data_IF_781894790660
#
_entry.id   IF_781894790660
#
_cell.length_a   1.000
_cell.length_b   1.000
_cell.length_c   1.000
_cell.angle_alpha   90.00
_cell.angle_beta   90.00
_cell.angle_gamma   90.00
#
_symmetry.space_group_name_H-M   'P 1'
#
loop_
_entity.id
_entity.type
_entity.pdbx_description
1 polymer ?
#
# COMPACT_ATOMS: atom_id res chain seq x y z
N UNK A 1 29.51 -16.04 0.38
CA UNK A 1 28.08 -16.86 -0.30
C UNK A 1 26.97 -16.43 0.74
N UNK A 2 26.15 -15.57 0.75
CA UNK A 2 25.27 -14.70 1.56
C UNK A 2 24.02 -15.29 0.71
N UNK A 3 23.56 -16.41 2.20
CA UNK A 3 21.96 -16.04 1.43
C UNK A 3 21.12 -15.45 1.42
N UNK A 4 20.12 -15.25 -0.02
CA UNK A 4 18.80 -14.47 -0.42
C UNK A 4 18.40 -15.08 0.34
N UNK A 5 17.64 -13.87 0.98
CA UNK A 5 16.90 -14.47 2.28
C UNK A 5 15.26 -14.23 1.15
N UNK A 6 15.06 -15.65 0.79
CA UNK A 6 13.81 -15.75 -0.16
C UNK A 6 12.42 -15.18 1.17
N UNK A 7 12.05 -14.33 0.80
CA UNK A 7 10.83 -13.77 1.86
C UNK A 7 10.04 -14.19 1.38
N UNK A 8 8.79 -15.06 1.85
CA UNK A 8 7.85 -15.55 1.13
C UNK A 8 6.68 -14.16 1.17
N UNK A 9 6.74 -13.99 0.31
CA UNK A 9 5.28 -12.72 -0.11
C UNK A 9 4.10 -13.58 -0.10
N UNK A 10 3.13 -14.22 1.13
CA UNK A 10 2.05 -14.67 1.32
C UNK A 10 1.44 -14.67 0.26
N UNK A 11 1.28 -15.07 -1.08
CA UNK A 11 0.54 -15.06 -2.11
C UNK A 11 -1.00 -15.92 -1.78
N UNK A 12 -1.24 -15.14 0.08
CA UNK A 12 -2.98 -15.73 -0.69
C UNK A 12 -4.19 -15.07 -1.20
N UNK A 13 -3.98 -15.48 -2.95
CA UNK A 13 -4.88 -16.32 -2.94
C UNK A 13 -6.08 -16.00 -2.73
N UNK A 14 -6.81 -15.07 -2.58
CA UNK A 14 -7.84 -14.63 -3.19
C UNK A 14 -7.91 -13.15 -4.08
N UNK A 15 -8.23 -13.26 -5.11
CA UNK A 15 -8.65 -12.42 -6.35
C UNK A 15 -9.92 -11.62 -5.34
N UNK A 16 -9.49 -10.65 -4.39
CA UNK A 16 -10.88 -9.76 -4.38
C UNK A 16 -11.47 -8.94 -5.89
N UNK A 17 -12.60 -9.82 -6.66
CA UNK A 17 -13.14 -10.03 -7.79
C UNK A 17 -13.99 -8.74 -7.14
N UNK A 18 -13.55 -7.54 -8.09
CA UNK A 18 -14.48 -6.21 -7.31
C UNK A 18 -13.27 -4.69 -7.82
N UNK A 19 -12.12 -5.18 -7.33
CA UNK A 19 -11.16 -3.88 -7.04
C UNK A 19 -9.67 -3.90 -7.02
N UNK A 20 -9.40 -3.65 -7.91
CA UNK A 20 -7.89 -3.76 -7.77
C UNK A 20 -7.19 -2.73 -6.75
N UNK A 21 -7.69 -1.80 -6.21
CA UNK A 21 -7.21 -1.01 -4.91
C UNK A 21 -7.18 -1.57 -3.95
N UNK A 22 -8.12 -2.35 -3.16
CA UNK A 22 -8.17 -3.27 -2.46
C UNK A 22 -6.69 -4.01 -2.38
N UNK A 23 -6.20 -4.85 -3.21
CA UNK A 23 -5.34 -5.58 -3.29
C UNK A 23 -4.44 -4.69 -3.07
N UNK A 24 -3.94 -3.72 -3.88
CA UNK A 24 -2.69 -2.29 -3.38
C UNK A 24 -2.69 -2.09 -1.88
N UNK A 25 -4.24 -1.72 -1.46
CA UNK A 25 -4.19 -0.69 -0.06
C UNK A 25 -3.59 -2.06 0.78
N UNK A 26 -4.07 -3.43 1.07
CA UNK A 26 -3.89 -4.61 1.71
C UNK A 26 -2.36 -4.82 1.31
N UNK A 27 -1.91 -4.62 0.18
CA UNK A 27 -0.44 -5.05 0.15
C UNK A 27 0.45 -3.90 0.83
N UNK A 28 -0.02 -3.05 0.90
CA UNK A 28 1.00 -2.29 1.84
C UNK A 28 0.79 -1.95 2.91
N UNK A 29 -0.43 -2.29 3.34
CA UNK A 29 -0.45 -2.44 4.88
C UNK A 29 0.39 -3.64 5.33
N UNK A 30 0.16 -4.99 4.83
CA UNK A 30 0.79 -5.64 5.00
C UNK A 30 2.80 -5.76 4.92
N UNK A 31 2.94 -5.13 4.05
CA UNK A 31 4.40 -4.83 4.13
C UNK A 31 5.12 -3.97 5.24
N UNK A 32 3.70 -2.72 5.70
CA UNK A 32 4.10 -1.61 6.83
C UNK A 32 4.20 -2.82 7.82
N UNK A 33 3.15 -3.72 8.25
CA UNK A 33 3.23 -4.22 9.21
C UNK A 33 4.49 -5.17 9.25
N UNK A 34 4.60 -5.85 8.85
CA UNK A 34 6.17 -6.79 8.46
C UNK A 34 7.24 -5.51 8.65
N UNK A 35 7.72 -4.50 8.07
CA UNK A 35 8.73 -3.61 8.24
C UNK A 35 8.85 -3.35 9.90
N UNK A 36 7.46 -2.88 10.49
CA UNK A 36 7.15 -2.26 11.55
C UNK A 36 7.39 -3.47 13.02
N UNK A 37 7.69 -4.91 12.33
CA UNK A 37 7.67 -6.31 13.43
C UNK A 37 8.99 -6.79 13.02
N UNK A 38 9.68 -6.46 11.98
CA UNK A 38 10.82 -7.15 11.69
C UNK A 38 11.89 -6.24 11.58
N UNK A 39 11.76 -4.84 10.84
CA UNK A 39 13.20 -4.23 10.69
C UNK A 39 14.02 -4.28 11.70
N UNK A 40 15.35 -4.14 11.41
CA UNK A 40 16.34 -4.35 12.01
C UNK A 40 16.57 -2.53 12.74
N UNK A 41 15.84 -2.01 13.83
CA UNK A 41 15.89 -0.61 13.96
C UNK A 41 17.51 -0.18 14.66
N UNK A 42 18.09 -1.38 14.77
CA UNK A 42 19.60 -0.64 15.62
C UNK A 42 20.17 -0.30 14.76
N UNK A 43 20.07 -0.16 12.91
CA UNK A 43 20.58 0.65 12.25
C UNK A 43 20.08 1.02 10.90
N UNK A 44 20.20 2.31 10.48
CA UNK A 44 19.60 2.72 9.97
C UNK A 44 19.81 1.93 8.42
N UNK A 45 21.24 1.85 7.67
CA UNK A 45 21.47 0.78 6.90
C UNK A 45 20.63 -0.17 6.55
N UNK A 46 20.45 -1.03 7.64
CA UNK A 46 19.93 -2.45 7.79
C UNK A 46 18.49 -2.01 7.48
N UNK A 47 18.05 -0.96 8.16
CA UNK A 47 16.39 -0.65 8.23
C UNK A 47 15.98 -0.35 7.07
N UNK A 48 16.31 1.17 6.51
CA UNK A 48 16.57 1.24 4.76
C UNK A 48 17.14 0.27 3.79
N UNK A 49 17.21 -0.65 3.79
CA UNK A 49 17.65 -2.01 3.21
C UNK A 49 16.49 -2.83 3.10
N UNK A 50 16.02 -3.07 4.25
CA UNK A 50 14.94 -3.97 4.71
C UNK A 50 13.73 -3.42 4.38
N UNK A 51 13.35 -2.09 4.12
CA UNK A 51 12.26 -0.91 3.43
C UNK A 51 12.25 -0.81 2.10
N UNK A 52 12.96 -0.82 1.58
CA UNK A 52 13.62 -1.20 0.16
C UNK A 52 13.15 -2.39 0.01
N UNK A 53 13.28 -3.86 0.04
CA UNK A 53 12.56 -5.18 -0.04
C UNK A 53 11.63 -5.33 0.84
N UNK A 54 10.77 -4.76 1.70
CA UNK A 54 9.10 -5.02 2.24
C UNK A 54 8.32 -3.64 1.28
N UNK A 55 8.38 -2.76 2.24
CA UNK A 55 6.61 -1.82 1.98
C UNK A 55 7.62 -0.58 0.70
N UNK A 56 8.40 0.01 -0.11
CA UNK A 56 9.03 0.45 -1.05
C UNK A 56 8.00 -0.15 -2.05
N UNK A 57 7.77 -1.03 -2.39
CA UNK A 57 7.76 -1.36 -4.45
C UNK A 57 5.79 -1.40 -3.79
N UNK A 58 5.59 -1.89 -2.58
CA UNK A 58 4.04 -1.21 -2.33
C UNK A 58 3.57 0.30 -2.79
N UNK A 59 4.28 0.82 -2.10
CA UNK A 59 4.19 1.94 -1.68
C UNK A 59 4.30 2.74 -2.85
N UNK A 60 5.61 2.56 -3.73
CA UNK A 60 5.47 3.20 -5.21
C UNK A 60 3.90 3.06 -5.96
N UNK A 61 3.61 1.81 -5.47
CA UNK A 61 2.15 1.53 -6.48
C UNK A 61 1.01 2.30 -6.07
N UNK A 62 1.08 2.48 -4.75
CA UNK A 62 0.14 3.69 -4.04
C UNK A 62 0.47 4.96 -4.57
N UNK A 63 1.59 5.66 -4.70
CA UNK A 63 2.19 6.37 -5.01
C UNK A 63 1.83 6.95 -6.39
N UNK A 64 2.16 6.03 -7.25
CA UNK A 64 1.58 5.89 -9.15
C UNK A 64 0.16 5.76 -9.43
N UNK A 65 -0.37 5.30 -8.55
CA UNK A 65 -1.81 5.12 -8.72
C UNK A 65 -2.92 5.98 -9.49
N UNK A 66 -3.34 5.33 -11.01
CA UNK A 66 -4.14 6.62 -11.58
C UNK A 66 -5.37 6.01 -12.19
N UNK A 67 -6.17 4.79 -11.93
CA UNK A 67 -7.14 3.89 -11.93
C UNK A 67 -8.46 4.83 -11.06
N UNK A 68 -9.50 4.86 -11.20
CA UNK A 68 -10.50 5.08 -9.97
C UNK A 68 -10.91 3.53 -9.50
N UNK A 69 -11.06 3.89 -8.43
CA UNK A 69 -11.64 3.07 -7.54
C UNK A 69 -12.70 2.47 -8.32
N UNK A 70 -13.15 1.02 -8.47
CA UNK A 70 -14.09 0.42 -9.29
C UNK A 70 -15.52 -0.11 -8.15
N UNK A 71 -15.63 0.01 -6.52
CA UNK A 71 -16.52 -0.71 -5.52
C UNK A 71 -16.63 0.35 -4.52
N UNK A 72 -17.52 0.81 -4.00
CA UNK A 72 -17.79 1.34 -2.60
C UNK A 72 -17.06 1.15 -2.07
N UNK A 73 -16.54 -0.18 -1.81
CA UNK A 73 -15.77 -0.69 -0.76
C UNK A 73 -14.23 -0.05 -0.97
N UNK A 74 -13.80 -0.43 -2.17
CA UNK A 74 -12.19 -0.03 -2.75
C UNK A 74 -11.85 1.19 -2.92
N UNK A 75 -13.44 2.61 -3.01
CA UNK A 75 -13.37 3.83 -2.40
C UNK A 75 -12.90 4.36 -1.15
N UNK A 76 -13.92 3.75 -0.10
CA UNK A 76 -13.60 3.69 0.96
C UNK A 76 -12.06 3.63 1.51
N UNK A 77 -11.70 2.13 1.16
CA UNK A 77 -10.25 2.31 1.47
C UNK A 77 -9.51 3.02 1.34
N UNK A 78 -9.43 3.56 -0.65
CA UNK A 78 -8.61 4.58 -0.51
C UNK A 78 -8.74 5.79 0.19
N UNK A 79 -9.90 6.40 0.55
CA UNK A 79 -10.44 7.61 1.53
C UNK A 79 -9.63 6.82 2.87
N UNK A 80 -9.72 5.65 3.79
CA UNK A 80 -8.92 5.64 5.02
C UNK A 80 -7.62 5.40 4.90
N UNK A 81 -6.83 4.73 3.47
CA UNK A 81 -5.68 5.27 3.56
C UNK A 81 -5.00 7.04 3.28
N UNK A 82 -5.65 7.45 2.63
CA UNK A 82 -5.26 9.18 2.59
C UNK A 82 -5.57 9.85 3.62
N UNK A 83 -6.60 9.65 4.47
CA UNK A 83 -6.70 9.67 6.06
C UNK A 83 -5.70 9.73 6.98
N UNK A 84 -5.11 8.30 6.68
CA UNK A 84 -4.21 8.12 7.73
C UNK A 84 -2.64 8.84 7.50
N UNK A 85 -2.15 8.94 5.97
CA UNK A 85 -1.28 9.61 5.60
C UNK A 85 -1.40 10.64 5.57
N UNK A 86 -2.65 11.48 5.79
CA UNK A 86 -2.49 12.98 5.62
C UNK A 86 -2.01 13.35 7.75
N UNK A 87 -2.63 11.84 8.29
CA UNK A 87 -2.32 11.96 9.71
C UNK A 87 -0.92 11.72 9.71
N UNK A 88 -0.16 11.07 9.27
CA UNK A 88 1.20 10.53 9.55
C UNK A 88 2.21 11.56 8.52
N UNK A 89 1.71 12.57 8.10
CA UNK A 89 2.38 13.43 6.93
C UNK A 89 3.13 12.82 5.57
N UNK A 90 2.62 11.47 5.08
CA UNK A 90 3.04 10.91 3.83
C UNK A 90 1.96 11.72 2.64
N UNK A 91 2.63 12.53 2.20
CA UNK A 91 1.26 13.67 1.59
C UNK A 91 1.23 12.57 0.12
N UNK A 92 2.18 12.11 -0.12
CA UNK A 92 2.46 11.37 -1.54
C UNK A 92 1.35 10.43 -1.68
N UNK A 93 0.76 9.83 -0.59
CA UNK A 93 0.04 9.06 -1.02
C UNK A 93 -1.57 9.38 -1.05
N UNK A 94 -1.78 11.06 -0.21
CA UNK A 94 -3.30 11.67 -0.26
C UNK A 94 -3.84 11.56 -1.62
N UNK A 95 -3.45 12.08 -2.59
CA UNK A 95 -3.28 12.70 -3.69
C UNK A 95 -4.15 11.57 -4.40
N UNK A 96 -3.24 10.59 -4.72
CA UNK A 96 -3.50 9.56 -5.72
C UNK A 96 -4.94 8.40 -5.16
N UNK A 97 -4.76 8.36 -3.62
CA UNK A 97 -6.40 7.79 -2.93
C UNK A 97 -7.39 8.69 -2.96
N UNK A 98 -7.13 10.09 -3.19
CA UNK A 98 -8.25 10.81 -3.03
C UNK A 98 -8.48 10.44 -4.41
N UNK A 99 -8.13 11.28 -5.28
CA UNK A 99 -8.44 11.21 -6.97
C UNK A 99 -9.15 9.02 -7.50
N UNK A 100 -8.65 8.20 -6.84
CA UNK A 100 -9.31 6.82 -7.30
C UNK A 100 -10.59 6.86 -6.93
N UNK A 101 -10.59 7.40 -5.13
CA UNK A 101 -12.64 7.66 -4.49
C UNK A 101 -13.58 8.71 -4.99
N UNK A 102 -12.74 9.57 -5.89
CA UNK A 102 -13.39 10.77 -5.77
C UNK A 102 -13.81 10.06 -7.77
N UNK A 103 -13.36 9.63 -8.45
CA UNK A 103 -13.58 9.24 -9.70
C UNK A 103 -14.44 8.31 -9.18
N UNK A 104 -14.57 7.20 -8.15
CA UNK A 104 -15.82 6.24 -8.93
C UNK A 104 -16.90 7.09 -7.97
N UNK A 105 -16.56 7.47 -7.12
CA UNK A 105 -18.10 8.81 -6.91
C UNK A 105 -18.81 9.65 -7.71
N UNK A 106 -17.71 10.07 -8.55
CA UNK A 106 -18.33 11.07 -9.64
C UNK A 106 -19.45 10.23 -10.95
N UNK A 107 -19.01 8.89 -10.79
CA UNK A 107 -19.71 7.93 -11.45
C UNK A 107 -21.12 6.67 -11.09
N UNK A 108 -21.33 7.25 -9.49
CA UNK A 108 -22.56 6.88 -8.97
C UNK A 108 -23.60 7.93 -8.64
N UNK A 109 -23.52 8.97 -9.23
CA UNK A 109 -24.41 10.27 -9.49
C UNK A 109 -24.90 10.51 -10.50
#
# INVERSE_FOLDING_TARGET
MAELLRFPIKSDGGVRRGDPILAAVDNFRAAMEDYNSNAPMHSDELANAYAAASYAGPLLVIQEWKAPARTREGAIAALRLAKKADEEGDYSIVGPMLAAALAFLETED
#
